data_IF_131234321062
#
_entry.id   IF_131234321062
#
_cell.length_a   1.000
_cell.length_b   1.000
_cell.length_c   1.000
_cell.angle_alpha   90.00
_cell.angle_beta   90.00
_cell.angle_gamma   90.00
#
_symmetry.space_group_name_H-M   'P 1'
#
loop_
_entity.id
_entity.type
_entity.pdbx_description
1 polymer ?
#
# COMPACT_ATOMS: atom_id res chain seq x y z
N UNK A 1 -14.89 -0.17 17.34
CA UNK A 1 -14.27 0.81 16.62
C UNK A 1 -14.67 0.42 15.12
N UNK A 2 -14.95 1.19 14.34
CA UNK A 2 -15.15 1.29 12.76
C UNK A 2 -14.59 1.43 11.83
N UNK A 3 -14.58 0.29 10.56
CA UNK A 3 -13.42 0.53 9.74
C UNK A 3 -14.20 0.70 8.46
N UNK A 4 -12.93 1.05 7.63
CA UNK A 4 -13.57 1.00 6.41
C UNK A 4 -12.31 0.62 5.74
N UNK A 5 -13.46 0.13 4.07
CA UNK A 5 -12.88 -0.68 3.21
C UNK A 5 -12.34 0.37 2.01
N UNK A 6 -10.85 -0.45 1.55
CA UNK A 6 -10.10 0.41 0.86
C UNK A 6 -9.32 -0.29 -0.37
N UNK A 7 -9.08 1.16 -0.86
CA UNK A 7 -7.91 0.22 -1.78
C UNK A 7 -6.20 1.10 -1.68
N UNK A 8 -5.49 0.81 -1.56
CA UNK A 8 -4.15 1.52 -1.75
C UNK A 8 -3.40 0.96 -2.99
N UNK A 9 -3.60 2.14 -4.00
CA UNK A 9 -2.31 1.63 -5.20
C UNK A 9 -1.41 2.16 -5.26
N UNK A 10 0.17 1.47 -5.32
CA UNK A 10 1.16 1.68 -5.16
C UNK A 10 1.90 1.73 -6.18
N UNK A 11 2.85 2.72 -6.54
CA UNK A 11 3.69 2.30 -7.71
C UNK A 11 5.14 2.70 -6.65
N UNK A 12 6.11 1.66 -7.34
CA UNK A 12 7.49 1.78 -6.53
C UNK A 12 8.18 1.54 -7.79
N UNK A 13 8.98 2.69 -7.74
CA UNK A 13 10.10 3.34 -9.03
C UNK A 13 11.05 2.79 -8.68
N UNK A 14 11.62 2.66 -7.15
CA UNK A 14 12.80 2.70 -7.14
C UNK A 14 13.07 0.86 -6.19
N UNK A 15 13.85 0.06 -6.80
CA UNK A 15 13.99 -1.40 -6.13
C UNK A 15 14.18 -1.50 -4.79
N UNK A 16 15.41 -0.77 -4.45
CA UNK A 16 15.82 -0.40 -3.23
C UNK A 16 14.73 0.31 -2.16
N UNK A 17 13.72 0.57 -2.37
CA UNK A 17 12.19 0.39 -1.33
C UNK A 17 11.43 -0.71 -1.43
N UNK A 18 11.73 -1.68 -1.98
CA UNK A 18 11.19 -2.53 -1.82
C UNK A 18 10.81 -3.57 -0.66
N UNK A 19 11.68 -3.61 0.05
CA UNK A 19 12.15 -4.39 1.23
C UNK A 19 11.66 -3.69 2.24
N UNK A 20 11.81 -2.21 2.52
CA UNK A 20 11.50 -1.51 3.18
C UNK A 20 9.55 -1.22 2.91
N UNK A 21 9.50 -1.63 2.33
CA UNK A 21 7.85 -1.18 1.66
C UNK A 21 7.06 -2.42 2.34
N UNK A 22 8.00 -4.11 2.19
CA UNK A 22 7.34 -4.89 2.78
C UNK A 22 7.55 -5.37 4.03
N UNK A 23 8.65 -4.13 4.95
CA UNK A 23 7.93 -4.49 5.87
C UNK A 23 6.66 -3.66 6.48
N UNK A 24 6.91 -2.83 6.36
CA UNK A 24 5.84 -1.79 6.50
C UNK A 24 4.25 -2.63 6.38
N UNK A 25 4.30 -3.07 5.27
CA UNK A 25 3.19 -3.85 4.94
C UNK A 25 2.81 -4.54 5.95
N UNK A 26 3.91 -5.61 6.24
CA UNK A 26 3.59 -6.94 7.34
C UNK A 26 3.29 -6.68 8.69
N UNK A 27 3.19 -5.32 9.27
CA UNK A 27 3.10 -4.09 10.27
C UNK A 27 1.25 -4.45 10.50
N UNK A 28 0.81 -4.04 9.12
CA UNK A 28 -0.46 -3.57 8.61
C UNK A 28 -1.36 -4.79 8.19
N UNK A 29 -0.62 -6.50 8.13
CA UNK A 29 -0.95 -7.63 7.92
C UNK A 29 -2.32 -7.87 8.47
N UNK A 30 -2.93 -7.72 9.74
CA UNK A 30 -3.82 -7.99 10.25
C UNK A 30 -5.20 -7.13 10.24
N UNK A 31 -4.89 -6.42 9.39
CA UNK A 31 -5.63 -5.30 8.47
C UNK A 31 -5.96 -5.49 6.94
N UNK A 32 -5.21 -6.05 6.30
CA UNK A 32 -4.79 -6.52 4.80
C UNK A 32 -5.68 -7.28 4.97
N UNK A 33 -6.70 -7.25 3.62
CA UNK A 33 -7.50 -8.56 2.92
C UNK A 33 -7.26 -9.16 1.75
N UNK A 34 -6.62 -8.35 1.22
CA UNK A 34 -5.73 -9.17 0.20
C UNK A 34 -4.57 -8.27 -0.81
N UNK A 35 -3.52 -8.69 -1.76
CA UNK A 35 -2.84 -8.11 -2.18
C UNK A 35 -2.31 -8.79 -3.29
N UNK A 36 -2.04 -7.92 -4.50
CA UNK A 36 -1.77 -8.23 -5.76
C UNK A 36 -0.68 -6.91 -6.26
N UNK A 37 0.16 -8.24 -6.70
CA UNK A 37 1.54 -6.79 -7.07
C UNK A 37 2.35 -7.54 -8.51
N UNK A 38 2.05 -6.49 -9.28
CA UNK A 38 2.79 -7.08 -11.06
C UNK A 38 3.95 -5.98 -11.12
N UNK A 39 5.31 -6.94 -11.42
CA UNK A 39 6.45 -6.10 -11.79
C UNK A 39 6.47 -6.17 -13.19
N UNK A 40 6.82 -4.60 -13.17
CA UNK A 40 6.61 -4.37 -14.80
C UNK A 40 7.79 -4.03 -15.27
N UNK A 41 8.77 -5.25 -15.63
CA UNK A 41 10.48 -4.91 -15.52
C UNK A 41 10.87 -4.33 -16.96
N UNK A 42 9.88 -3.76 -17.93
CA UNK A 42 10.18 -3.18 -18.84
C UNK A 42 10.69 -1.72 -18.93
N UNK A 43 9.94 -1.38 -17.59
CA UNK A 43 10.46 0.04 -16.89
C UNK A 43 10.75 0.28 -15.33
N UNK A 44 10.89 -1.35 -15.47
CA UNK A 44 11.81 -1.54 -14.17
C UNK A 44 10.86 -0.39 -12.38
N UNK A 45 9.33 -0.78 -13.20
CA UNK A 45 8.39 -0.55 -11.78
C UNK A 45 7.79 -1.96 -11.49
N UNK A 46 7.46 -1.26 -10.24
CA UNK A 46 6.44 -2.42 -9.38
C UNK A 46 4.75 -1.48 -9.00
N UNK A 47 3.84 -2.26 -9.50
CA UNK A 47 2.78 -1.67 -9.19
C UNK A 47 1.85 -3.22 -8.11
N UNK A 48 1.57 -2.14 -6.91
CA UNK A 48 0.98 -2.72 -6.00
C UNK A 48 -0.32 -2.45 -5.92
N UNK A 49 -1.63 -3.30 -5.32
CA UNK A 49 -2.63 -3.03 -4.94
C UNK A 49 -2.78 -3.92 -3.61
N UNK A 50 -3.29 -2.89 -2.93
CA UNK A 50 -3.62 -3.73 -1.61
C UNK A 50 -5.21 -3.25 -1.10
N UNK A 51 -5.90 -4.08 -0.38
CA UNK A 51 -7.16 -4.19 -0.08
C UNK A 51 -7.25 -4.40 1.40
N UNK A 52 -7.64 -3.67 1.75
CA UNK A 52 -7.91 -3.16 2.91
C UNK A 52 -8.57 -3.00 4.14
N UNK A 53 -9.20 -3.31 5.23
CA UNK A 53 -10.63 -3.29 5.86
C UNK A 53 -10.23 -2.93 7.54
N UNK A 54 -10.06 -1.39 7.46
CA UNK A 54 -8.80 -0.98 8.95
C UNK A 54 -9.66 0.40 9.28
N UNK A 55 -9.52 0.95 10.77
CA UNK A 55 -9.66 2.37 10.98
C UNK A 55 -9.31 2.91 9.83
N UNK A 56 -9.68 4.06 9.57
CA UNK A 56 -9.43 5.64 8.89
C UNK A 56 -7.89 5.71 9.15
N UNK A 57 -8.03 5.92 10.74
CA UNK A 57 -6.55 6.57 10.91
C UNK A 57 -5.11 5.83 10.54
N UNK A 58 -5.54 4.56 10.27
CA UNK A 58 -4.60 3.41 10.17
C UNK A 58 -4.27 3.33 8.92
N UNK A 59 -5.64 3.48 7.57
CA UNK A 59 -4.86 3.39 6.65
C UNK A 59 -4.30 4.58 5.94
N UNK A 60 -4.68 5.61 6.64
CA UNK A 60 -4.51 6.88 6.26
C UNK A 60 -2.70 6.96 6.59
N UNK A 61 -2.23 5.88 7.91
CA UNK A 61 -1.26 5.89 8.58
C UNK A 61 -0.16 5.30 7.65
N UNK A 62 -0.68 3.80 7.14
CA UNK A 62 -0.49 3.37 6.11
C UNK A 62 -0.07 4.09 5.16
N UNK A 63 -0.83 4.35 4.18
CA UNK A 63 -0.61 5.20 2.74
C UNK A 63 0.64 6.46 3.07
N UNK A 64 0.38 6.78 4.25
CA UNK A 64 1.52 7.88 4.61
C UNK A 64 2.62 7.63 4.36
N UNK A 65 2.90 6.65 5.37
CA UNK A 65 4.67 5.56 5.24
C UNK A 65 4.82 5.19 4.09
N UNK A 66 4.32 5.14 3.55
CA UNK A 66 4.31 4.15 2.38
C UNK A 66 5.04 5.00 0.89
N UNK A 67 4.30 6.33 1.06
CA UNK A 67 4.49 7.41 0.17
C UNK A 67 5.53 8.08 0.44
N UNK A 68 6.41 8.25 1.69
CA UNK A 68 7.62 8.79 2.25
C UNK A 68 8.32 7.59 1.72
N UNK A 69 8.47 6.86 1.39
CA UNK A 69 10.07 5.91 0.68
C UNK A 69 9.95 6.29 -0.68
N UNK A 70 11.77 6.49 -0.92
CA UNK A 70 11.90 6.95 -1.85
C UNK A 70 11.49 6.46 -3.23
N UNK A 71 11.13 7.14 -3.81
CA UNK A 71 10.49 6.34 -4.97
C UNK A 71 9.13 5.65 -5.02
N UNK A 72 8.31 5.85 -4.26
CA UNK A 72 7.29 4.95 -4.10
C UNK A 72 5.90 6.19 -4.33
N UNK A 73 4.91 5.77 -4.74
CA UNK A 73 3.87 6.50 -4.49
C UNK A 73 3.12 5.75 -4.12
N UNK A 74 1.86 6.40 -3.11
CA UNK A 74 0.69 5.54 -2.86
C UNK A 74 -0.66 6.57 -2.10
N UNK A 75 -1.79 5.93 -3.10
CA UNK A 75 -3.25 6.72 -2.73
C UNK A 75 -3.89 5.61 -2.60
N UNK A 76 -5.08 5.98 -1.32
CA UNK A 76 -6.28 5.07 -0.96
C UNK A 76 -7.84 5.72 -1.66
N UNK A 77 -7.90 4.78 -2.51
CA UNK A 77 -9.76 4.79 -2.20
C UNK A 77 -10.07 3.81 -1.44
N UNK A 78 -11.41 5.04 -1.22
CA UNK A 78 -12.14 4.23 0.15
C UNK A 78 -13.31 3.60 -0.59
N UNK A 79 -14.04 2.98 0.16
CA UNK A 79 -15.52 2.52 -0.10
C UNK A 79 -16.23 3.60 0.01
N UNK A 80 -17.69 3.76 -0.50
CA UNK A 80 -18.54 4.63 -0.29
C UNK A 80 -19.27 3.40 0.51
N UNK A 81 -19.54 2.77 1.18
CA UNK A 81 -20.67 2.00 2.07
C UNK A 81 -19.93 1.91 2.97
#
# INVERSE_FOLDING_TARGET
METRLANIAIIVEKEESVERLNQILHKYGSYIIGRMGIPHKERGVNIISIAIDAPQNEISSLSGKLGMLDGVSAKAVYSKK
#
